data_IF_219753271122
#
_entry.id   IF_219753271122
#
_cell.length_a   1.000
_cell.length_b   1.000
_cell.length_c   1.000
_cell.angle_alpha   90.00
_cell.angle_beta   90.00
_cell.angle_gamma   90.00
#
_symmetry.space_group_name_H-M   'P 1'
#
loop_
_entity.id
_entity.type
_entity.pdbx_description
1 polymer ?
#
# COMPACT_ATOMS: atom_id res chain seq x y z
N UNK A 1 -9.04 14.57 -20.65
CA UNK A 1 -9.27 13.24 -20.60
C UNK A 1 -9.32 12.75 -19.23
N UNK A 2 -10.60 12.20 -18.50
CA UNK A 2 -10.53 11.64 -17.47
C UNK A 2 -10.19 9.82 -18.20
N UNK A 3 -9.14 9.36 -16.94
CA UNK A 3 -8.55 8.02 -17.24
C UNK A 3 -9.56 7.08 -16.57
N UNK A 4 -9.91 6.02 -16.96
CA UNK A 4 -10.88 4.98 -16.69
C UNK A 4 -10.05 4.47 -15.34
N UNK A 5 -10.75 4.31 -14.27
CA UNK A 5 -10.38 3.99 -13.58
C UNK A 5 -9.79 1.75 -13.18
N UNK A 6 -9.18 1.69 -12.43
CA UNK A 6 -8.25 -0.02 -13.12
C UNK A 6 -9.56 -0.69 -12.94
N UNK A 7 -10.06 -1.50 -13.85
CA UNK A 7 -11.03 -2.57 -14.03
C UNK A 7 -10.95 -4.04 -12.78
N UNK A 8 -11.80 -3.43 -11.99
CA UNK A 8 -11.42 -4.84 -10.74
C UNK A 8 -11.03 -6.80 -11.05
N UNK A 9 -11.30 -6.21 -12.54
CA UNK A 9 -10.68 -7.94 -12.51
C UNK A 9 -9.10 -8.09 -12.90
N UNK A 10 -8.59 -6.52 -12.95
CA UNK A 10 -6.88 -6.72 -12.66
C UNK A 10 -6.51 -6.39 -11.35
N UNK A 11 -7.46 -6.33 -10.60
CA UNK A 11 -7.01 -6.07 -9.20
C UNK A 11 -7.55 -7.46 -8.63
N UNK A 12 -7.15 -8.79 -8.73
CA UNK A 12 -7.81 -9.91 -7.71
C UNK A 12 -7.18 -10.49 -6.37
N UNK A 13 -6.52 -9.34 -5.71
CA UNK A 13 -6.19 -9.50 -4.47
C UNK A 13 -6.84 -8.93 -3.31
N UNK A 14 -6.97 -9.36 -1.95
CA UNK A 14 -7.33 -8.85 -0.95
C UNK A 14 -6.29 -8.75 0.18
N UNK A 15 -5.75 -7.93 0.54
CA UNK A 15 -5.26 -8.00 1.67
C UNK A 15 -5.66 -7.33 2.86
N UNK A 16 -4.91 -6.66 4.17
CA UNK A 16 -5.30 -6.43 5.15
C UNK A 16 -4.11 -5.24 5.76
N UNK A 17 -4.41 -4.04 6.15
CA UNK A 17 -4.06 -3.26 6.21
C UNK A 17 -3.85 -3.25 7.91
N UNK A 18 -2.67 -3.23 8.17
CA UNK A 18 -2.44 -2.67 9.87
C UNK A 18 -1.87 -1.46 10.28
N UNK A 19 -2.37 -0.93 10.81
CA UNK A 19 -1.94 0.53 10.90
C UNK A 19 -2.14 0.11 13.06
N UNK A 20 -0.73 1.03 12.82
CA UNK A 20 -0.50 1.29 14.47
C UNK A 20 -1.07 2.36 15.05
N UNK A 21 -2.19 2.44 15.79
CA UNK A 21 -2.44 3.79 16.68
C UNK A 21 -1.55 4.44 17.59
N UNK A 22 -1.71 5.73 17.36
CA UNK A 22 -0.42 6.48 18.40
C UNK A 22 -0.88 6.21 19.91
N UNK A 23 -0.13 5.89 20.65
CA UNK A 23 0.24 5.57 22.46
C UNK A 23 -0.36 6.57 22.73
N UNK A 24 -0.89 6.72 23.66
CA UNK A 24 -1.32 7.86 24.76
C UNK A 24 -0.06 8.41 25.48
N UNK A 25 0.99 7.76 25.47
CA UNK A 25 2.11 8.57 26.44
C UNK A 25 2.04 8.23 27.52
N UNK A 26 1.37 6.70 27.88
CA UNK A 26 1.82 6.50 29.50
C UNK A 26 1.77 5.12 29.46
N UNK A 27 2.72 4.65 28.02
CA UNK A 27 3.17 3.33 28.00
C UNK A 27 2.23 1.77 27.78
N UNK A 28 1.13 2.62 27.03
CA UNK A 28 0.54 0.96 26.88
C UNK A 28 0.70 0.81 25.42
N UNK A 29 0.01 -0.17 25.22
CA UNK A 29 0.94 -1.07 24.01
C UNK A 29 -0.59 -0.12 23.33
N UNK A 30 0.38 0.38 22.04
CA UNK A 30 -0.46 1.13 21.34
C UNK A 30 -1.66 0.17 20.09
N UNK A 31 -2.41 0.11 20.09
CA UNK A 31 -3.62 -0.26 19.51
C UNK A 31 -3.32 -0.40 18.09
N UNK A 32 -3.94 -1.55 17.43
CA UNK A 32 -3.75 -1.41 16.11
C UNK A 32 -5.08 -1.47 15.51
N UNK A 33 -5.28 -1.14 14.36
CA UNK A 33 -6.63 -1.06 13.46
C UNK A 33 -6.16 -1.80 12.15
N UNK A 34 -7.22 -2.80 11.77
CA UNK A 34 -6.92 -3.56 11.15
C UNK A 34 -8.22 -3.55 9.91
N UNK A 35 -8.14 -3.41 8.84
CA UNK A 35 -8.52 -2.85 7.32
C UNK A 35 -8.45 -3.73 6.54
N UNK A 36 -9.75 -5.01 6.19
CA UNK A 36 -9.82 -5.43 5.01
C UNK A 36 -9.78 -4.80 3.90
N UNK A 37 -8.77 -5.03 2.64
CA UNK A 37 -8.86 -4.20 1.44
C UNK A 37 -9.48 -4.94 0.44
N UNK A 38 -10.46 -4.78 -0.54
CA UNK A 38 -10.80 -5.87 -1.83
C UNK A 38 -10.20 -4.87 -2.94
N UNK A 39 -10.11 -5.65 -3.77
CA UNK A 39 -9.84 -5.23 -5.39
C UNK A 39 -7.99 -4.22 -5.15
N UNK A 40 -7.01 -4.89 -4.67
CA UNK A 40 -6.18 -4.53 -5.01
C UNK A 40 -5.00 -6.15 -5.66
N UNK A 41 -4.04 -5.19 -6.38
CA UNK A 41 -3.29 -5.93 -7.08
C UNK A 41 -1.47 -5.91 -6.17
N UNK A 42 -1.43 -7.35 -6.00
CA UNK A 42 0.24 -7.31 -5.09
C UNK A 42 0.79 -7.79 -6.24
N UNK A 43 2.29 -7.26 -6.74
CA UNK A 43 3.02 -8.16 -7.74
C UNK A 43 4.39 -8.27 -7.15
N UNK A 44 5.14 -9.32 -7.03
CA UNK A 44 6.10 -9.12 -6.73
C UNK A 44 6.97 -8.52 -7.51
N UNK A 45 8.13 -8.02 -6.70
CA UNK A 45 8.87 -7.22 -7.62
C UNK A 45 10.81 -7.62 -7.01
N UNK A 46 11.22 -7.09 -7.93
CA UNK A 46 12.83 -7.47 -7.20
C UNK A 46 13.43 -6.27 -7.88
N UNK A 47 13.82 -5.11 -6.65
CA UNK A 47 14.60 -4.17 -6.87
C UNK A 47 16.25 -4.71 -7.29
N UNK A 48 16.92 -4.24 -8.07
CA UNK A 48 18.26 -4.24 -8.42
C UNK A 48 18.41 -2.70 -8.16
N UNK A 49 19.06 -2.45 -6.91
CA UNK A 49 19.46 -0.69 -6.34
C UNK A 49 20.82 -0.79 -6.16
N UNK A 50 21.25 -0.23 -6.74
CA UNK A 50 22.63 0.12 -5.85
C UNK A 50 22.79 1.42 -5.77
N UNK A 51 23.09 0.81 -4.21
CA UNK A 51 23.36 1.84 -3.34
C UNK A 51 25.07 2.40 -3.32
N UNK A 52 25.44 3.70 -3.60
CA UNK A 52 27.22 4.31 -3.33
C UNK A 52 26.99 5.22 -1.94
N UNK A 53 26.88 4.33 -0.56
CA UNK A 53 26.34 5.03 0.36
C UNK A 53 25.27 4.67 1.32
N UNK A 54 24.30 3.97 1.36
CA UNK A 54 23.06 3.93 2.22
C UNK A 54 22.20 2.49 2.50
N UNK A 55 21.92 2.43 3.59
CA UNK A 55 21.21 0.73 3.47
C UNK A 55 19.25 1.35 2.18
N UNK A 56 19.41 0.74 1.38
CA UNK A 56 18.04 1.21 0.34
C UNK A 56 17.66 -0.16 0.85
N UNK A 57 16.19 0.20 1.26
CA UNK A 57 15.19 -1.06 1.79
C UNK A 57 15.12 -2.16 0.57
N UNK A 58 14.90 -3.32 0.54
CA UNK A 58 14.75 -4.28 -0.99
C UNK A 58 13.44 -4.10 -0.58
N UNK A 59 12.95 -4.05 -2.32
CA UNK A 59 11.53 -4.19 -1.78
C UNK A 59 10.94 -5.26 -2.90
N UNK A 60 10.63 -6.20 -2.08
CA UNK A 60 9.52 -7.33 -2.39
C UNK A 60 8.55 -7.72 -3.33
N UNK A 61 7.42 -6.44 -3.10
CA UNK A 61 6.33 -6.02 -4.29
C UNK A 61 5.84 -4.89 -4.40
N UNK A 62 4.95 -5.00 -4.95
CA UNK A 62 4.53 -3.71 -5.37
C UNK A 62 2.72 -4.01 -5.21
N UNK A 63 2.22 -3.30 -4.47
CA UNK A 63 0.66 -3.11 -4.50
C UNK A 63 -0.10 -2.37 -5.34
N UNK A 64 -0.72 -2.32 -6.06
CA UNK A 64 -1.59 -1.42 -6.53
C UNK A 64 -3.32 -1.48 -6.46
N UNK A 65 -3.39 -0.05 -5.53
CA UNK A 65 -4.86 0.63 -5.27
C UNK A 65 -5.16 1.29 -5.98
N UNK A 66 -6.62 1.24 -6.72
CA UNK A 66 -7.13 1.75 -7.38
C UNK A 66 -8.06 2.84 -6.30
N UNK A 67 -8.13 4.28 -6.54
CA UNK A 67 -9.09 5.12 -5.81
C UNK A 67 -10.80 5.35 -6.14
N UNK A 68 -10.71 4.48 -7.28
CA UNK A 68 -12.15 3.92 -7.52
C UNK A 68 -12.59 2.85 -6.71
N UNK A 69 -12.20 1.47 -7.72
CA UNK A 69 -11.94 0.32 -7.44
C UNK A 69 -11.60 -0.63 -6.43
N UNK A 70 -10.88 -0.06 -5.83
CA UNK A 70 -10.81 -0.85 -4.35
C UNK A 70 -11.38 -0.39 -3.43
N UNK A 71 -11.48 -1.19 -2.21
CA UNK A 71 -12.89 -1.00 -1.07
C UNK A 71 -12.07 -1.30 -0.03
N UNK A 72 -12.34 -0.43 1.08
CA UNK A 72 -12.52 0.86 1.09
C UNK A 72 -11.85 1.73 0.27
N UNK A 73 -12.13 2.66 0.13
CA UNK A 73 -11.27 3.62 -1.04
C UNK A 73 -10.69 4.80 -0.05
N UNK A 74 -11.28 5.01 1.17
CA UNK A 74 -11.28 6.32 1.69
C UNK A 74 -9.86 5.57 2.83
N UNK A 75 -9.18 4.77 2.85
CA UNK A 75 -7.80 4.53 3.25
C UNK A 75 -6.70 5.18 2.73
N UNK A 76 -6.00 5.36 3.85
CA UNK A 76 -4.23 5.56 3.32
C UNK A 76 -3.41 4.89 3.78
N UNK A 77 -2.07 5.16 3.05
CA UNK A 77 -1.15 4.27 3.83
C UNK A 77 -0.08 5.33 4.29
N UNK A 78 0.39 4.59 5.25
CA UNK A 78 1.72 4.90 5.99
C UNK A 78 2.64 4.44 5.86
N UNK A 79 3.74 4.89 5.87
CA UNK A 79 5.29 4.28 5.69
C UNK A 79 5.33 3.47 6.95
N UNK A 80 5.73 2.39 7.01
CA UNK A 80 5.94 1.49 8.47
C UNK A 80 4.58 1.06 8.71
N UNK A 81 3.29 1.69 8.17
CA UNK A 81 2.33 -0.11 8.10
C UNK A 81 2.25 -1.12 7.56
N UNK A 82 1.52 -2.13 7.80
CA UNK A 82 2.18 -3.40 7.28
C UNK A 82 0.79 -4.00 6.59
N UNK A 83 1.00 -4.30 5.62
CA UNK A 83 0.80 -5.52 4.63
C UNK A 83 0.41 -6.79 4.83
N UNK A 84 -0.53 -7.62 4.94
CA UNK A 84 -0.40 -8.55 4.97
C UNK A 84 -1.54 -9.38 3.81
N UNK A 85 -0.94 -10.43 3.19
CA UNK A 85 -1.37 -10.67 1.73
C UNK A 85 -0.90 -12.44 2.62
N UNK A 86 -2.43 -13.03 2.58
CA UNK A 86 -2.43 -14.54 3.01
C UNK A 86 -1.20 -15.04 4.08
N UNK A 87 -0.37 -15.54 3.71
CA UNK A 87 0.41 -15.78 5.24
C UNK A 87 1.54 -14.72 5.24
N UNK A 88 1.56 -13.82 4.01
CA UNK A 88 2.66 -12.96 3.79
C UNK A 88 2.85 -11.52 4.41
N UNK A 89 3.57 -10.94 5.13
CA UNK A 89 3.50 -9.49 5.98
C UNK A 89 4.58 -8.82 5.04
N UNK A 90 4.28 -7.30 4.60
CA UNK A 90 5.30 -6.62 4.45
C UNK A 90 4.81 -5.11 5.01
N UNK A 91 5.96 -4.72 4.80
CA UNK A 91 5.55 -3.03 5.27
C UNK A 91 5.41 -2.41 4.40
N UNK A 92 4.50 -1.48 4.55
CA UNK A 92 4.92 -0.47 3.39
C UNK A 92 6.31 0.89 4.00
N UNK A 93 6.90 1.02 2.57
CA UNK A 93 7.85 1.42 2.44
C UNK A 93 7.80 2.76 1.41
N UNK A 94 7.11 2.91 0.84
CA UNK A 94 6.83 4.18 0.21
C UNK A 94 5.33 3.88 -0.55
N UNK A 95 4.78 5.29 -0.80
CA UNK A 95 3.60 5.24 -1.58
C UNK A 95 3.67 6.11 -2.56
N UNK A 96 3.68 6.20 -3.76
CA UNK A 96 3.71 6.74 -5.02
C UNK A 96 2.07 6.89 -5.43
N UNK A 97 1.70 8.66 -5.84
CA UNK A 97 0.26 8.64 -5.93
C UNK A 97 0.48 8.90 -7.84
N UNK A 98 -0.71 8.57 -8.10
CA UNK A 98 -0.65 8.57 -10.01
C UNK A 98 -1.48 9.53 -9.47
N UNK A 99 -2.12 10.21 -10.80
CA UNK A 99 -2.86 11.17 -11.25
C UNK A 99 -3.32 10.55 -12.69
N UNK A 100 -4.76 10.83 -13.01
CA UNK A 100 -5.04 10.15 -14.48
C UNK A 100 -5.66 11.61 -15.44
N UNK A 101 -4.90 12.47 -15.41
CA UNK A 101 -4.93 13.71 -16.33
C UNK A 101 -6.24 14.65 -15.86
N UNK A 102 -6.28 14.62 -14.26
CA UNK A 102 -6.62 15.43 -13.61
C UNK A 102 -6.31 15.72 -12.20
N UNK A 103 -6.46 16.25 -11.22
CA UNK A 103 -6.14 16.99 -10.37
C UNK A 103 -6.56 15.48 -9.20
N UNK A 104 -7.00 15.15 -9.12
CA UNK A 104 -7.73 13.76 -8.46
C UNK A 104 -7.10 12.30 -8.94
N UNK A 105 -6.67 11.66 -7.60
CA UNK A 105 -6.05 10.33 -7.74
C UNK A 105 -6.60 9.75 -8.31
N UNK A 106 -5.76 9.31 -9.28
CA UNK A 106 -6.46 7.80 -9.80
C UNK A 106 -5.97 6.40 -9.11
N UNK A 107 -4.83 6.32 -9.16
CA UNK A 107 -4.07 5.13 -8.13
C UNK A 107 -3.01 5.56 -7.23
N UNK A 108 -2.80 4.44 -6.54
CA UNK A 108 -1.69 4.67 -5.48
C UNK A 108 -0.79 3.33 -6.03
N UNK A 109 0.44 3.17 -6.06
CA UNK A 109 1.37 2.27 -6.26
C UNK A 109 2.16 2.33 -5.06
N UNK A 110 1.92 0.95 -3.88
CA UNK A 110 2.56 1.01 -2.41
C UNK A 110 3.83 -0.14 -2.60
N UNK A 111 5.13 0.55 -2.44
CA UNK A 111 6.19 -0.33 -2.53
C UNK A 111 6.17 -1.05 -1.38
N UNK A 112 6.38 -1.74 -1.09
CA UNK A 112 6.30 -3.28 -0.02
C UNK A 112 7.87 -3.90 0.35
N UNK A 113 8.15 -3.83 1.63
CA UNK A 113 9.49 -4.29 1.52
C UNK A 113 8.98 -5.51 2.71
#
# INVERSE_FOLDING_TARGET
MVISPIPRYLLPHTVTLVEKLSSDGWGGKGEELRTVINFVRIEPCRSQRFSLGGDIPEIKAKMFFDAFSSVPNDVSFETGDKIIFGSEEFTVSEVQTFYGGSDKIHHLEVLLK
#
